data_IF_611613852502
#
_entry.id   IF_611613852502
#
_cell.length_a   1.000
_cell.length_b   1.000
_cell.length_c   1.000
_cell.angle_alpha   90.00
_cell.angle_beta   90.00
_cell.angle_gamma   90.00
#
_symmetry.space_group_name_H-M   'P 1'
#
loop_
_entity.id
_entity.type
_entity.pdbx_description
1 polymer ?
#
# COMPACT_ATOMS: atom_id res chain seq x y z
N UNK A 1 -20.46 -44.42 -12.31
CA UNK A 1 -19.44 -44.26 -11.53
C UNK A 1 -19.52 -42.36 -12.28
N UNK A 2 -19.80 -41.77 -11.17
CA UNK A 2 -18.91 -40.71 -10.40
C UNK A 2 -17.94 -39.94 -11.03
N UNK A 3 -17.91 -38.57 -11.42
CA UNK A 3 -18.28 -37.37 -10.28
C UNK A 3 -18.61 -36.15 -11.51
N UNK A 4 -19.56 -35.62 -10.66
CA UNK A 4 -19.81 -34.02 -11.24
C UNK A 4 -19.65 -33.73 -10.03
N UNK A 5 -18.45 -32.46 -10.34
CA UNK A 5 -18.14 -31.40 -9.41
C UNK A 5 -18.74 -30.19 -10.13
N UNK A 6 -19.36 -29.66 -9.51
CA UNK A 6 -20.16 -28.39 -9.50
C UNK A 6 -19.51 -27.36 -8.16
N UNK A 7 -18.46 -26.86 -8.95
CA UNK A 7 -17.68 -25.62 -7.87
C UNK A 7 -18.55 -24.49 -8.17
N UNK A 8 -20.13 -24.11 -8.08
CA UNK A 8 -20.55 -23.31 -7.48
C UNK A 8 -20.79 -22.82 -6.26
N UNK A 9 -19.65 -21.94 -6.14
CA UNK A 9 -19.57 -20.88 -5.06
C UNK A 9 -21.01 -20.22 -5.24
N UNK A 10 -22.07 -20.44 -4.41
CA UNK A 10 -22.84 -20.34 -3.98
C UNK A 10 -22.53 -18.11 -2.83
N UNK A 11 -22.03 -17.41 -3.66
CA UNK A 11 -22.23 -15.86 -3.27
C UNK A 11 -23.17 -15.72 -2.66
N UNK A 12 -23.69 -15.97 -1.30
CA UNK A 12 -24.65 -15.57 -0.45
C UNK A 12 -24.74 -14.03 -0.78
N UNK A 13 -25.78 -13.55 -1.26
CA UNK A 13 -26.39 -12.27 -1.41
C UNK A 13 -27.06 -11.52 -0.37
N UNK A 14 -26.06 -10.99 0.39
CA UNK A 14 -27.07 -10.36 1.24
C UNK A 14 -26.47 -8.93 0.56
N UNK A 15 -28.28 -8.48 0.51
CA UNK A 15 -28.22 -6.50 -0.11
C UNK A 15 -28.16 -5.95 1.33
N UNK A 16 -27.10 -5.34 1.38
CA UNK A 16 -26.76 -3.69 2.06
C UNK A 16 -27.90 -3.34 2.35
N UNK A 17 -28.98 -2.79 2.73
CA UNK A 17 -30.03 -1.60 2.40
C UNK A 17 -29.33 -0.58 3.47
N UNK A 18 -28.76 -0.04 2.18
CA UNK A 18 -29.02 1.51 2.03
C UNK A 18 -27.92 1.83 0.34
N UNK A 19 -28.44 2.23 -0.49
CA UNK A 19 -28.20 3.07 -1.39
C UNK A 19 -26.59 2.82 -2.10
N UNK A 20 -26.58 1.98 -3.09
CA UNK A 20 -25.76 1.16 -4.00
C UNK A 20 -24.75 0.09 -3.86
N UNK A 21 -24.91 -0.33 -2.74
CA UNK A 21 -23.91 -1.44 -2.64
C UNK A 21 -24.65 -2.74 -2.78
N UNK A 22 -23.36 -4.03 -3.09
CA UNK A 22 -23.72 -5.17 -2.91
C UNK A 22 -22.53 -5.71 -2.41
N UNK A 23 -22.89 -7.19 -2.00
CA UNK A 23 -21.44 -8.04 -1.28
C UNK A 23 -21.35 -9.18 -2.11
N UNK A 24 -19.64 -9.14 -2.00
CA UNK A 24 -19.34 -10.11 -2.47
C UNK A 24 -17.92 -10.89 -1.51
N UNK A 25 -18.28 -12.23 -1.05
CA UNK A 25 -17.27 -12.96 -0.48
C UNK A 25 -16.82 -12.03 1.43
N UNK A 26 -18.51 -11.67 2.13
CA UNK A 26 -18.46 -11.01 3.77
C UNK A 26 -17.75 -9.20 3.32
N UNK A 27 -17.67 -8.74 1.97
CA UNK A 27 -17.17 -7.69 1.60
C UNK A 27 -18.14 -6.86 1.12
N UNK A 28 -18.69 -5.67 1.26
CA UNK A 28 -19.31 -4.82 0.47
C UNK A 28 -18.17 -3.61 -0.33
N UNK A 29 -19.14 -3.51 -1.28
CA UNK A 29 -18.95 -2.60 -2.49
C UNK A 29 -19.94 -1.64 -3.27
N UNK A 30 -19.60 -0.87 -3.62
CA UNK A 30 -20.73 0.40 -4.42
C UNK A 30 -20.06 0.16 -5.99
N UNK A 31 -21.00 0.27 -6.90
CA UNK A 31 -20.43 0.73 -8.26
C UNK A 31 -19.83 2.22 -8.62
N UNK A 32 -18.93 2.41 -8.69
CA UNK A 32 -18.43 3.66 -9.17
C UNK A 32 -18.22 4.15 -10.21
N UNK A 33 -18.30 3.20 -11.60
CA UNK A 33 -18.95 3.52 -13.05
C UNK A 33 -19.68 2.35 -13.61
N UNK A 34 -19.33 1.98 -14.86
CA UNK A 34 -19.91 0.68 -15.69
C UNK A 34 -18.31 -0.31 -15.40
N UNK A 35 -17.14 -0.35 -15.64
CA UNK A 35 -16.21 -1.20 -15.03
C UNK A 35 -15.59 -1.45 -13.50
N UNK A 36 -16.05 -0.35 -12.64
CA UNK A 36 -15.11 -0.26 -11.29
C UNK A 36 -15.84 -0.18 -10.28
N UNK A 37 -15.68 -0.62 -9.36
CA UNK A 37 -16.16 -0.15 -8.05
C UNK A 37 -15.70 -0.04 -6.79
N UNK A 38 -15.59 0.35 -5.88
CA UNK A 38 -15.26 0.73 -4.58
C UNK A 38 -15.47 -0.42 -3.27
N UNK A 39 -14.65 -0.62 -2.49
CA UNK A 39 -14.96 -1.00 -1.20
C UNK A 39 -15.77 0.04 -0.12
N UNK A 40 -16.64 -0.74 0.56
CA UNK A 40 -17.27 0.49 1.03
C UNK A 40 -17.51 -0.23 2.74
N UNK A 41 -17.96 0.91 3.69
CA UNK A 41 -18.22 0.00 5.16
C UNK A 41 -19.23 -0.78 5.11
N UNK A 42 -19.27 -2.00 5.91
CA UNK A 42 -20.29 -2.82 6.33
C UNK A 42 -21.35 -2.04 7.37
N UNK A 43 -22.33 -1.95 6.47
CA UNK A 43 -23.61 -1.49 7.21
C UNK A 43 -24.25 -2.14 8.40
N UNK A 44 -24.04 -3.63 8.55
CA UNK A 44 -24.29 -4.52 9.73
C UNK A 44 -23.63 -4.83 10.37
N UNK A 45 -22.32 -4.56 10.33
CA UNK A 45 -21.56 -4.86 11.40
C UNK A 45 -20.22 -4.16 11.08
N UNK A 46 -18.90 -4.92 12.11
CA UNK A 46 -17.36 -4.68 11.91
C UNK A 46 -16.90 -5.49 10.96
N UNK A 47 -16.13 -5.02 9.52
CA UNK A 47 -15.07 -5.79 9.32
C UNK A 47 -14.12 -6.94 10.29
N UNK A 48 -13.57 -8.15 10.30
CA UNK A 48 -12.83 -8.65 11.44
C UNK A 48 -11.72 -9.66 10.46
N UNK A 49 -10.59 -9.74 11.55
CA UNK A 49 -9.80 -11.03 10.93
C UNK A 49 -8.84 -10.79 10.00
N UNK A 50 -8.71 -11.51 9.13
CA UNK A 50 -8.08 -11.34 7.99
C UNK A 50 -9.01 -10.99 6.93
N UNK A 51 -8.74 -9.71 6.03
CA UNK A 51 -9.20 -9.57 5.03
C UNK A 51 -8.79 -9.73 3.52
N UNK A 52 -8.96 -10.33 2.77
CA UNK A 52 -8.25 -10.38 1.30
C UNK A 52 -9.40 -9.56 0.32
N UNK A 53 -9.30 -8.67 -0.33
CA UNK A 53 -9.63 -7.67 -0.95
C UNK A 53 -9.43 -8.05 -2.35
N UNK A 54 -10.51 -8.66 -3.34
CA UNK A 54 -10.17 -9.74 -4.94
C UNK A 54 -10.12 -7.84 -5.58
N UNK A 55 -9.32 -7.77 -6.69
CA UNK A 55 -8.91 -7.27 -7.74
C UNK A 55 -10.25 -7.36 -8.40
N UNK A 56 -10.61 -8.28 -8.60
CA UNK A 56 -12.18 -8.29 -9.55
C UNK A 56 -13.56 -8.81 -8.68
N UNK A 57 -14.15 -8.06 -9.04
CA UNK A 57 -15.46 -8.88 -8.38
C UNK A 57 -16.81 -9.03 -8.99
N UNK A 58 -17.58 -10.11 -9.31
CA UNK A 58 -18.96 -10.15 -10.23
C UNK A 58 -19.67 -9.63 -9.45
N UNK A 59 -20.59 -8.99 -10.44
CA UNK A 59 -22.34 -9.24 -9.70
C UNK A 59 -23.17 -8.64 -11.07
N UNK A 60 -24.12 -9.51 -11.26
CA UNK A 60 -24.97 -9.29 -12.28
C UNK A 60 -24.53 -9.68 -13.24
N UNK A 61 -23.74 -10.91 -13.32
CA UNK A 61 -23.15 -11.33 -14.27
C UNK A 61 -21.86 -10.36 -15.04
N UNK A 62 -21.83 -9.53 -14.31
CA UNK A 62 -20.82 -8.39 -15.03
C UNK A 62 -19.23 -8.13 -13.76
N UNK A 63 -18.35 -8.36 -14.58
CA UNK A 63 -17.33 -7.84 -14.04
C UNK A 63 -16.78 -6.39 -13.74
N UNK A 64 -16.30 -6.50 -12.32
CA UNK A 64 -15.99 -5.18 -12.03
C UNK A 64 -14.77 -4.80 -11.52
N UNK A 65 -13.49 -3.72 -11.65
CA UNK A 65 -12.72 -3.85 -11.22
C UNK A 65 -12.46 -3.16 -9.75
N UNK A 66 -12.28 -4.05 -8.63
CA UNK A 66 -11.87 -3.26 -7.31
C UNK A 66 -10.72 -1.93 -7.50
N UNK A 67 -11.34 -0.70 -7.38
CA UNK A 67 -9.99 0.88 -7.61
C UNK A 67 -9.75 2.04 -6.67
N UNK A 68 -10.78 1.61 -5.80
CA UNK A 68 -10.73 2.54 -4.30
C UNK A 68 -11.41 1.79 -3.31
N UNK A 69 -10.79 2.05 -1.72
CA UNK A 69 -10.84 2.32 -0.91
C UNK A 69 -12.08 3.20 -0.63
N UNK A 70 -13.11 3.45 -0.03
CA UNK A 70 -14.09 4.57 -0.03
C UNK A 70 -13.78 5.12 1.82
N UNK A 71 -14.19 6.33 1.68
CA UNK A 71 -14.03 6.96 3.08
C UNK A 71 -14.67 6.42 4.44
N UNK A 72 -14.27 6.00 5.40
CA UNK A 72 -14.74 5.52 5.79
C UNK A 72 -15.30 3.37 5.91
N UNK A 73 -14.33 2.95 4.69
CA UNK A 73 -15.11 1.28 4.66
C UNK A 73 -14.92 0.69 6.02
N UNK A 74 -13.79 0.88 6.31
CA UNK A 74 -12.90 0.10 7.46
C UNK A 74 -13.11 1.28 8.60
N UNK A 75 -13.60 2.17 9.22
CA UNK A 75 -13.32 2.46 10.65
C UNK A 75 -14.48 2.00 11.19
N UNK A 76 -13.51 2.07 12.82
CA UNK A 76 -13.84 1.46 13.63
C UNK A 76 -13.71 0.08 13.78
N UNK A 77 -13.38 -0.80 12.74
CA UNK A 77 -12.81 -2.27 12.57
C UNK A 77 -11.86 -2.77 13.46
N UNK A 78 -12.16 -2.44 14.51
CA UNK A 78 -11.40 -2.60 15.75
C UNK A 78 -10.82 -4.31 16.22
N UNK A 79 -11.49 -4.88 15.30
CA UNK A 79 -10.77 -6.43 14.77
C UNK A 79 -10.46 -6.90 13.82
N UNK A 80 -9.87 -6.28 13.17
CA UNK A 80 -9.24 -6.47 11.43
C UNK A 80 -7.61 -6.45 12.06
N UNK A 81 -7.46 -7.67 12.01
CA UNK A 81 -5.71 -8.09 11.98
C UNK A 81 -5.05 -7.80 10.76
N UNK A 82 -5.09 -8.04 9.54
CA UNK A 82 -4.15 -7.71 8.24
C UNK A 82 -5.19 -7.68 7.28
N UNK A 83 -5.19 -6.79 6.10
CA UNK A 83 -5.88 -6.55 4.51
C UNK A 83 -4.99 -6.45 3.26
N UNK A 84 -5.02 -7.49 2.83
CA UNK A 84 -4.81 -7.50 1.11
C UNK A 84 -5.49 -6.53 0.68
N UNK A 85 -4.71 -5.25 -0.26
CA UNK A 85 -5.54 -4.30 -0.69
C UNK A 85 -4.71 -5.08 -2.12
N UNK A 86 -5.63 -5.08 -3.35
CA UNK A 86 -4.91 -5.74 -4.54
C UNK A 86 -4.40 -4.24 -5.06
N UNK A 87 -3.79 -4.45 -6.27
CA UNK A 87 -2.73 -3.42 -7.20
C UNK A 87 -4.13 -2.83 -8.04
N UNK A 88 -5.43 -3.12 -8.23
CA UNK A 88 -6.06 -2.03 -8.99
C UNK A 88 -6.29 -0.96 -7.83
N UNK A 89 -6.51 -0.56 -7.13
CA UNK A 89 -6.83 0.37 -5.91
C UNK A 89 -5.58 1.25 -5.94
N UNK A 90 -6.40 2.54 -6.70
CA UNK A 90 -5.19 3.87 -6.94
C UNK A 90 -5.61 4.88 -5.32
N UNK A 91 -6.27 4.41 -4.71
CA UNK A 91 -6.91 5.73 -3.17
C UNK A 91 -7.28 4.68 -2.58
N UNK A 92 -7.21 5.41 -1.39
CA UNK A 92 -7.33 5.05 0.29
C UNK A 92 -8.26 6.97 0.74
N UNK A 93 -9.53 6.51 0.75
CA UNK A 93 -10.30 7.55 1.26
C UNK A 93 -9.82 7.98 2.65
N UNK A 94 -10.53 8.83 3.17
CA UNK A 94 -10.68 9.40 4.50
C UNK A 94 -10.95 8.88 5.23
N UNK A 95 -10.33 8.59 6.83
CA UNK A 95 -10.78 7.71 7.37
C UNK A 95 -11.22 6.06 7.38
N UNK A 96 -10.29 6.01 6.43
CA UNK A 96 -11.03 4.44 5.56
C UNK A 96 -10.77 3.28 6.73
N UNK A 97 -9.43 3.44 7.81
CA UNK A 97 -9.03 2.16 8.29
C UNK A 97 -8.78 3.17 9.91
N UNK A 98 -9.43 4.13 9.79
CA UNK A 98 -9.74 4.73 11.27
C UNK A 98 -9.76 4.11 12.23
N UNK A 99 -9.05 3.77 13.43
CA UNK A 99 -9.49 3.07 14.71
C UNK A 99 -9.53 1.75 14.29
N UNK A 100 -9.06 1.55 13.26
CA UNK A 100 -8.45 -0.17 13.05
C UNK A 100 -7.33 -0.62 14.39
N UNK A 101 -7.37 -0.96 15.14
CA UNK A 101 -6.65 -0.76 16.64
C UNK A 101 -6.25 -2.08 16.79
N UNK A 102 -5.96 -3.35 16.06
CA UNK A 102 -5.65 -4.28 16.13
C UNK A 102 -4.85 -4.84 14.54
N UNK A 103 -4.85 -3.66 14.01
CA UNK A 103 -4.58 -3.55 12.39
C UNK A 103 -2.77 -3.77 13.30
N UNK A 104 -1.91 -4.73 12.83
CA UNK A 104 -0.44 -4.56 12.59
C UNK A 104 0.59 -3.91 11.71
N UNK A 105 0.12 -4.57 10.35
CA UNK A 105 0.64 -4.46 9.07
C UNK A 105 -0.88 -4.17 7.78
N UNK A 106 -0.45 -3.45 6.76
CA UNK A 106 -0.83 -3.42 5.76
C UNK A 106 0.36 -2.66 4.58
N UNK A 107 -0.15 -3.50 3.46
CA UNK A 107 0.71 -3.13 2.23
C UNK A 107 -0.07 -2.42 1.55
N UNK A 108 0.04 -0.98 1.24
CA UNK A 108 -0.42 -0.13 0.31
C UNK A 108 -0.07 -0.33 -1.14
N UNK A 109 -0.42 -0.67 -1.88
CA UNK A 109 -0.37 -0.85 -3.47
C UNK A 109 0.36 0.10 -3.94
N UNK A 110 1.27 -0.37 -4.87
CA UNK A 110 1.71 0.73 -5.64
C UNK A 110 1.07 1.23 -6.71
N UNK A 111 0.14 0.99 -7.38
CA UNK A 111 -0.74 1.92 -7.87
C UNK A 111 -1.78 3.17 -7.01
N UNK A 112 -1.33 3.01 -5.91
CA UNK A 112 -1.90 4.05 -5.00
C UNK A 112 -1.26 5.67 -5.05
N UNK A 113 -2.60 6.50 -5.16
CA UNK A 113 -1.70 7.43 -5.44
C UNK A 113 -1.48 8.61 -4.22
N UNK A 114 -3.01 8.79 -3.48
CA UNK A 114 -3.71 9.19 -2.84
C UNK A 114 -3.87 8.45 -1.09
N UNK A 115 -3.38 9.20 -0.26
CA UNK A 115 -3.94 8.43 1.15
C UNK A 115 -5.22 9.90 2.02
N UNK A 116 -5.46 9.85 1.92
CA UNK A 116 -6.41 10.28 2.43
C UNK A 116 -6.55 10.80 4.05
N UNK A 117 -7.68 11.55 4.41
CA UNK A 117 -7.49 12.67 5.88
C UNK A 117 -7.62 11.80 7.44
N UNK A 118 -6.89 11.53 7.91
CA UNK A 118 -6.90 10.12 9.16
C UNK A 118 -7.64 9.18 8.60
N UNK A 119 -6.97 8.11 7.31
CA UNK A 119 -6.94 7.40 6.95
C UNK A 119 -6.59 6.06 7.67
N UNK A 120 -5.55 6.46 8.49
CA UNK A 120 -5.47 5.55 9.64
C UNK A 120 -5.21 6.20 11.17
N UNK A 121 -5.67 6.62 11.03
CA UNK A 121 -6.05 7.70 12.51
C UNK A 121 -6.25 6.43 13.55
N UNK A 122 -5.41 6.60 14.89
CA UNK A 122 -5.29 5.57 15.69
C UNK A 122 -5.91 3.71 15.84
N UNK A 123 -4.57 3.23 14.33
CA UNK A 123 -3.98 2.34 14.00
C UNK A 123 -3.08 2.07 14.73
N UNK A 124 -2.95 1.66 16.52
CA UNK A 124 -2.68 1.38 17.38
C UNK A 124 -1.19 0.55 17.33
N UNK A 125 -1.93 -0.54 16.36
CA UNK A 125 -0.93 -1.63 16.77
C UNK A 125 -0.19 -1.73 15.54
N UNK A 126 -0.46 -0.76 14.52
CA UNK A 126 0.36 -1.01 13.35
C UNK A 126 2.25 -0.14 13.48
N UNK A 127 2.99 -1.36 13.24
CA UNK A 127 4.17 -1.28 13.62
C UNK A 127 5.53 -0.96 12.52
N UNK A 128 4.60 -1.13 11.17
CA UNK A 128 5.88 -0.92 10.31
C UNK A 128 4.48 -0.06 9.06
N UNK A 129 4.70 0.81 8.02
CA UNK A 129 4.16 0.66 6.58
C UNK A 129 5.65 1.57 5.39
N UNK A 130 4.56 0.70 4.49
CA UNK A 130 5.26 0.96 3.00
C UNK A 130 4.41 2.10 2.29
N UNK A 131 4.91 2.88 1.83
CA UNK A 131 4.44 4.36 1.58
C UNK A 131 5.03 4.38 0.08
N UNK A 132 4.48 3.52 -1.05
CA UNK A 132 4.71 3.91 -2.07
C UNK A 132 5.20 4.56 -3.21
N UNK A 133 6.04 4.71 -3.80
CA UNK A 133 6.65 5.87 -4.99
C UNK A 133 5.57 6.72 -5.85
N UNK A 134 4.81 6.20 -5.47
CA UNK A 134 3.28 6.27 -6.18
C UNK A 134 2.15 7.47 -5.62
N UNK A 135 2.55 7.73 -4.31
CA UNK A 135 1.80 8.29 -3.19
C UNK A 135 2.15 9.40 -3.04
N UNK A 136 1.34 10.80 -4.02
CA UNK A 136 1.60 12.13 -4.21
C UNK A 136 1.32 13.12 -3.23
N UNK A 137 0.26 12.10 -2.54
CA UNK A 137 -0.95 13.15 -1.50
C UNK A 137 -1.24 12.32 -0.17
N UNK A 138 -1.17 12.71 0.84
CA UNK A 138 -1.45 12.28 2.00
C UNK A 138 -2.26 13.65 3.11
N UNK A 139 -3.42 12.53 3.05
CA UNK A 139 -3.90 13.48 3.95
C UNK A 139 -3.57 14.10 5.67
N UNK A 140 -4.02 14.84 6.01
CA UNK A 140 -3.32 15.42 7.31
C UNK A 140 -4.35 14.43 8.40
N UNK A 141 -3.32 14.41 9.56
CA UNK A 141 -3.04 13.01 10.64
C UNK A 141 -3.52 11.73 9.93
N UNK A 142 -3.26 11.52 8.96
CA UNK A 142 -3.24 10.03 7.95
C UNK A 142 -2.56 9.23 9.49
N UNK A 143 -1.92 9.28 9.37
CA UNK A 143 -0.85 8.39 10.93
C UNK A 143 -1.12 8.58 12.18
N UNK A 144 -1.79 10.19 12.35
CA UNK A 144 -1.62 10.30 13.97
C UNK A 144 -2.35 9.10 15.13
N UNK A 145 -1.56 9.43 16.34
CA UNK A 145 -1.85 8.69 17.28
C UNK A 145 -1.87 6.95 16.50
N UNK A 146 -0.66 6.69 15.79
CA UNK A 146 -0.17 5.03 15.10
C UNK A 146 0.86 4.52 16.27
N UNK A 147 0.53 4.83 17.26
CA UNK A 147 1.36 4.65 18.61
C UNK A 147 2.42 3.47 18.64
N UNK A 148 2.26 2.61 17.97
CA UNK A 148 3.26 1.40 17.95
C UNK A 148 4.12 1.68 16.86
N UNK A 149 3.91 2.60 15.86
CA UNK A 149 4.68 2.69 14.57
C UNK A 149 6.32 2.96 14.86
N UNK A 150 7.07 1.99 14.47
CA UNK A 150 8.41 2.21 14.31
C UNK A 150 9.18 2.15 13.38
N UNK A 151 8.83 1.67 12.25
CA UNK A 151 9.59 2.21 11.13
C UNK A 151 8.60 2.92 10.06
N UNK A 152 8.88 3.32 9.05
CA UNK A 152 7.96 3.65 8.07
C UNK A 152 9.10 4.27 6.95
N UNK A 153 8.35 2.89 5.67
CA UNK A 153 9.32 3.23 4.32
C UNK A 153 8.96 3.83 3.62
N UNK A 154 9.42 4.81 2.92
CA UNK A 154 8.72 5.72 1.97
C UNK A 154 9.61 5.47 0.84
N UNK A 155 8.85 5.02 -0.66
CA UNK A 155 9.82 4.44 -1.56
C UNK A 155 9.40 5.55 -2.73
N UNK A 156 9.21 6.44 -2.41
CA UNK A 156 9.16 8.09 -3.02
C UNK A 156 10.36 8.84 -3.00
N UNK A 157 11.00 9.18 -4.40
CA UNK A 157 12.29 9.88 -4.73
C UNK A 157 11.82 11.76 -4.20
N UNK A 158 10.26 11.78 -3.96
CA UNK A 158 10.03 13.14 -3.90
C UNK A 158 8.59 12.88 -2.90
N UNK A 159 9.10 13.45 -1.44
CA UNK A 159 8.22 13.28 -0.51
C UNK A 159 6.48 13.54 -0.77
N UNK A 160 5.67 12.71 0.15
CA UNK A 160 4.33 13.34 -0.99
C UNK A 160 3.86 14.59 0.12
N UNK A 161 2.88 15.13 -0.32
CA UNK A 161 2.43 16.54 -0.07
C UNK A 161 1.73 16.67 0.81
N UNK A 162 1.29 16.90 2.06
CA UNK A 162 0.21 17.21 2.94
C UNK A 162 -1.14 17.80 2.24
N UNK A 163 -2.19 17.20 2.29
CA UNK A 163 -3.40 17.66 1.85
C UNK A 163 -4.16 18.78 2.43
N UNK A 164 -3.91 19.34 3.19
CA UNK A 164 -4.16 19.97 4.53
C UNK A 164 -3.36 20.61 5.37
N UNK A 165 -3.29 21.93 5.93
CA UNK A 165 -2.85 22.49 7.09
C UNK A 165 -2.37 21.73 8.90
N UNK A 166 -2.89 20.19 8.76
CA UNK A 166 -2.64 19.08 9.74
C UNK A 166 -1.40 18.28 9.79
N UNK A 167 -0.39 17.69 10.29
CA UNK A 167 0.45 17.24 10.35
C UNK A 167 0.36 15.83 9.99
N UNK A 168 0.87 15.18 9.11
CA UNK A 168 0.51 13.88 9.42
C UNK A 168 0.63 13.13 10.35
N UNK A 169 2.14 12.70 11.00
CA UNK A 169 1.95 12.35 11.71
C UNK A 169 1.92 12.39 13.49
N UNK A 170 2.14 11.65 14.13
CA UNK A 170 1.94 12.03 15.67
C UNK A 170 3.43 12.71 15.85
N UNK A 171 3.81 14.16 16.67
CA UNK A 171 4.89 14.11 17.51
C UNK A 171 5.63 13.23 18.26
N UNK A 172 4.97 11.96 18.83
CA UNK A 172 6.07 10.96 19.31
C UNK A 172 5.91 9.59 18.41
N UNK A 173 5.34 9.83 16.96
CA UNK A 173 5.93 9.57 15.52
C UNK A 173 7.22 10.03 15.25
N UNK A 174 7.23 11.36 15.01
CA UNK A 174 7.87 12.40 14.55
C UNK A 174 9.81 11.60 15.39
N UNK A 175 9.53 12.10 16.53
CA UNK A 175 10.15 11.47 17.53
C UNK A 175 11.19 10.44 17.79
N UNK A 176 10.06 9.31 17.87
CA UNK A 176 10.61 7.82 17.96
C UNK A 176 10.73 6.80 16.65
N UNK A 177 9.82 7.46 15.50
CA UNK A 177 9.77 6.32 14.35
C UNK A 177 11.07 6.58 13.41
N UNK A 178 11.70 5.55 12.85
CA UNK A 178 12.66 5.54 11.96
C UNK A 178 12.05 5.53 10.58
N UNK A 179 12.39 6.69 9.89
CA UNK A 179 11.55 7.11 8.21
C UNK A 179 13.14 6.92 7.41
N UNK A 180 12.77 5.76 6.88
CA UNK A 180 14.01 4.83 5.69
C UNK A 180 13.08 6.01 4.13
N UNK A 181 14.51 6.25 3.51
CA UNK A 181 14.47 7.02 2.43
C UNK A 181 15.08 6.01 1.25
N UNK A 182 14.69 6.44 -0.08
CA UNK A 182 15.94 6.30 -0.90
C UNK A 182 17.01 6.86 -0.90
N UNK A 183 18.20 6.32 -1.50
CA UNK A 183 18.83 7.02 -1.18
C UNK A 183 19.30 8.56 -2.26
N UNK A 184 20.00 9.21 -1.38
CA UNK A 184 20.50 10.41 -2.00
C UNK A 184 19.05 11.41 -2.17
N UNK A 185 18.54 11.24 -0.87
CA UNK A 185 16.99 11.79 -0.63
C UNK A 185 16.41 12.53 0.54
N UNK A 186 17.58 12.27 1.64
CA UNK A 186 17.41 12.80 2.78
C UNK A 186 17.29 14.04 3.21
N UNK A 187 17.95 14.82 2.51
CA UNK A 187 17.85 16.65 2.21
C UNK A 187 16.54 16.98 1.72
N UNK A 188 16.26 16.29 0.82
CA UNK A 188 14.67 16.88 0.28
C UNK A 188 13.20 16.31 1.41
N UNK A 189 13.85 15.14 2.18
CA UNK A 189 12.63 14.81 3.39
C UNK A 189 12.65 15.75 4.63
N UNK A 190 14.37 15.86 4.87
CA UNK A 190 14.67 17.07 5.73
C UNK A 190 13.63 18.28 5.29
N UNK A 191 13.62 18.86 4.18
CA UNK A 191 12.79 20.32 3.86
C UNK A 191 11.27 19.99 3.53
N UNK A 192 10.90 19.16 3.00
CA UNK A 192 9.65 18.76 2.82
C UNK A 192 8.74 18.85 3.98
N UNK A 193 7.56 19.28 4.13
CA UNK A 193 6.23 19.75 4.70
C UNK A 193 5.94 17.96 5.14
N UNK A 194 5.74 18.14 6.81
CA UNK A 194 5.11 16.81 7.04
C UNK A 194 6.16 15.78 7.24
N UNK A 195 7.40 15.81 6.52
CA UNK A 195 8.13 15.01 6.68
C UNK A 195 9.47 15.64 7.57
N UNK A 196 9.66 17.13 7.41
CA UNK A 196 10.79 17.65 8.30
C UNK A 196 10.69 17.46 9.75
N UNK A 197 9.66 17.00 10.27
CA UNK A 197 10.05 17.06 11.70
C UNK A 197 10.58 15.22 11.80
N UNK A 198 10.68 14.39 11.35
CA UNK A 198 11.11 13.43 11.86
C UNK A 198 12.90 13.13 12.11
N UNK A 199 13.22 12.97 13.31
CA UNK A 199 14.47 13.39 14.32
C UNK A 199 15.08 11.58 13.67
N UNK A 200 14.92 10.97 13.04
CA UNK A 200 16.03 9.96 12.49
C UNK A 200 15.29 9.44 11.15
N UNK A 201 15.91 9.95 10.29
CA UNK A 201 15.64 9.54 8.78
C UNK A 201 17.13 9.00 8.14
N UNK A 202 16.75 7.67 7.48
CA UNK A 202 18.13 6.78 7.09
C UNK A 202 17.72 6.47 5.74
N UNK A 203 18.93 6.28 4.96
CA UNK A 203 18.45 5.25 3.06
C UNK A 203 18.66 4.15 3.12
N UNK A 204 17.87 3.94 2.61
CA UNK A 204 17.72 2.67 2.01
C UNK A 204 17.93 2.67 0.69
N UNK A 205 17.70 1.20 -0.11
CA UNK A 205 18.22 0.61 -1.30
C UNK A 205 16.11 0.33 -1.57
N UNK A 206 15.63 1.06 -2.34
CA UNK A 206 13.75 0.54 -2.53
C UNK A 206 13.89 -0.55 -3.48
N UNK A 207 14.96 -0.58 -4.58
CA UNK A 207 14.97 -1.79 -5.20
C UNK A 207 14.46 -3.56 -4.46
N UNK A 208 14.82 -3.48 -3.23
CA UNK A 208 15.34 -4.68 -2.36
C UNK A 208 15.99 -5.48 -2.69
N UNK A 209 17.22 -4.88 -2.77
CA UNK A 209 18.56 -5.30 -3.62
C UNK A 209 19.78 -5.75 -2.35
N UNK A 210 19.62 -7.05 -1.33
CA UNK A 210 20.50 -6.89 -0.53
C UNK A 210 21.45 -6.85 -1.03
N UNK A 211 22.39 -7.23 -1.90
CA UNK A 211 23.63 -6.70 -2.12
C UNK A 211 24.23 -6.29 -3.23
N UNK A 212 25.22 -5.07 -4.07
CA UNK A 212 25.96 -5.45 -5.01
C UNK A 212 27.04 -5.82 -4.83
N UNK A 213 27.50 -7.26 -5.61
CA UNK A 213 28.71 -8.07 -5.44
C UNK A 213 29.10 -7.32 -7.03
N UNK A 214 30.56 -6.50 -6.76
CA UNK A 214 31.44 -6.45 -8.40
C UNK A 214 31.91 -7.62 -9.07
N UNK A 215 31.16 -8.28 -9.91
CA UNK A 215 32.00 -9.54 -10.60
C UNK A 215 32.95 -9.17 -11.24
N UNK A 216 34.00 -10.08 -10.26
CA UNK A 216 35.88 -10.05 -10.63
C UNK A 216 36.19 -10.48 -11.70
N UNK A 217 35.13 -11.26 -12.70
CA UNK A 217 35.41 -11.79 -13.64
C UNK A 217 36.09 -10.40 -14.88
N UNK A 218 37.05 -10.43 -16.00
CA UNK A 218 37.16 -9.72 -17.06
C UNK A 218 35.80 -9.35 -17.39
N UNK A 219 35.85 -8.08 -18.19
CA UNK A 219 34.79 -8.15 -18.76
C UNK A 219 34.15 -8.50 -20.07
N UNK A 220 35.11 -9.20 -20.61
CA UNK A 220 34.88 -10.18 -21.61
C UNK A 220 33.89 -11.58 -21.34
N UNK A 221 33.91 -11.87 -20.12
CA UNK A 221 33.40 -12.83 -19.98
C UNK A 221 31.53 -12.51 -18.86
N UNK A 222 31.62 -11.02 -18.75
CA UNK A 222 30.24 -11.02 -18.19
C UNK A 222 29.03 -11.08 -19.43
N UNK A 223 27.74 -12.21 -18.49
CA UNK A 223 26.53 -11.64 -19.26
C UNK A 223 25.95 -10.76 -18.67
N UNK A 224 25.81 -9.60 -19.38
CA UNK A 224 24.92 -8.54 -18.20
C UNK A 224 23.76 -8.94 -19.17
N UNK A 225 23.03 -7.99 -18.24
CA UNK A 225 21.08 -7.97 -18.70
C UNK A 225 20.49 -6.69 -18.16
N UNK A 226 19.44 -6.25 -18.81
CA UNK A 226 19.05 -5.44 -17.78
C UNK A 226 17.74 -6.34 -17.06
N UNK A 227 17.13 -5.14 -16.49
CA UNK A 227 16.09 -5.41 -15.45
C UNK A 227 14.96 -6.45 -16.28
N UNK A 228 14.82 -6.47 -17.57
CA UNK A 228 13.88 -6.77 -17.95
C UNK A 228 14.53 -8.58 -18.83
N UNK A 229 16.08 -8.91 -18.11
CA UNK A 229 16.30 -9.71 -18.74
C UNK A 229 16.69 -10.11 -19.99
N UNK A 230 16.82 -9.21 -20.80
CA UNK A 230 17.04 -8.85 -21.85
C UNK A 230 18.93 -8.44 -22.23
N UNK A 231 19.91 -9.28 -22.85
CA UNK A 231 21.15 -9.40 -22.34
C UNK A 231 21.95 -8.19 -23.32
N UNK A 232 23.14 -7.29 -22.75
CA UNK A 232 22.98 -6.48 -23.20
C UNK A 232 24.63 -6.39 -23.14
N UNK A 233 25.17 -5.21 -24.07
CA UNK A 233 26.67 -5.34 -24.39
C UNK A 233 27.80 -4.30 -23.15
N UNK A 234 27.33 -3.94 -22.32
CA UNK A 234 27.86 -2.99 -21.12
C UNK A 234 26.95 -2.79 -20.41
N UNK A 235 27.11 -1.97 -18.90
CA UNK A 235 26.24 -2.50 -18.09
C UNK A 235 25.52 -0.58 -18.63
N UNK A 236 24.67 -0.16 -18.41
CA UNK A 236 24.04 1.00 -18.20
C UNK A 236 24.22 1.79 -16.83
N UNK A 237 24.00 2.77 -17.01
CA UNK A 237 24.06 3.44 -15.58
C UNK A 237 22.92 3.40 -14.67
N UNK A 238 23.20 3.01 -13.45
CA UNK A 238 21.52 2.38 -12.83
C UNK A 238 21.91 0.69 -12.37
N UNK A 239 20.85 0.43 -12.17
CA UNK A 239 20.65 -1.03 -11.81
C UNK A 239 20.91 -2.49 -12.91
N UNK A 240 21.63 -3.00 -12.93
CA UNK A 240 21.92 -4.05 -14.32
C UNK A 240 21.87 -5.55 -13.52
N UNK A 241 21.87 -6.71 -14.36
CA UNK A 241 22.30 -7.91 -14.12
C UNK A 241 22.78 -8.40 -14.50
N UNK A 242 24.04 -8.69 -13.48
CA UNK A 242 25.50 -9.26 -14.03
C UNK A 242 26.09 -10.52 -13.52
N UNK A 243 26.08 -11.55 -14.57
CA UNK A 243 26.05 -13.11 -14.14
C UNK A 243 24.87 -13.59 -13.05
N UNK A 244 23.95 -12.94 -13.05
CA UNK A 244 22.62 -13.16 -12.19
C UNK A 244 22.82 -12.69 -11.10
N UNK A 245 23.45 -12.19 -10.72
CA UNK A 245 23.53 -11.00 -9.45
C UNK A 245 23.26 -9.16 -10.03
N UNK A 246 22.38 -9.23 -9.21
CA UNK A 246 21.87 -7.24 -9.64
C UNK A 246 23.44 -6.54 -9.25
N UNK A 247 23.68 -5.50 -10.25
CA UNK A 247 24.81 -4.72 -9.90
C UNK A 247 24.14 -3.28 -9.83
N UNK A 248 24.79 -2.57 -9.46
CA UNK A 248 24.58 -1.07 -9.49
C UNK A 248 26.12 -0.12 -10.41
N UNK A 249 25.50 0.13 -11.63
CA UNK A 249 27.00 0.92 -12.29
C UNK A 249 26.71 2.66 -12.62
#
# INVERSE_FOLDING_TARGET
MKKLFLASVFALLSLCTNVYGFKVDGICYSITDDNTVEVVSNVNGEYAGDIVIPNKVMYKSKAYSVTSIRASAFEDCSSLTSIDIPASVTSIGSHAFKNCSSLTSINIPAGVTSIGYMAFFRCSSLTSINIPAGVTSIGGSAFYCCASLANIYCYGSTPAEPDNHYLIFSEDTYSGCTLHVPYGTIDIYKTADGWKFFANIVEFDPTGVEAVSADRKPATERRIYNLGGVRMAAPQRGLNIINGKKVMY
#
